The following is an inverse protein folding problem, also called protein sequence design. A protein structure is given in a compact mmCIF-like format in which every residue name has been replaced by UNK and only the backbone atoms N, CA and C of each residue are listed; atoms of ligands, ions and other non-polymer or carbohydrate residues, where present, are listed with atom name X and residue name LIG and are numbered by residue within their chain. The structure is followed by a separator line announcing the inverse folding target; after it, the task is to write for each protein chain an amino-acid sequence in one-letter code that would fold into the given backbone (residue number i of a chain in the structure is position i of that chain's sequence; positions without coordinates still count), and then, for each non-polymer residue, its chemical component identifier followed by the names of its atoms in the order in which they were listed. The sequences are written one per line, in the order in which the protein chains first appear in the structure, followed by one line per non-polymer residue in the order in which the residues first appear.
data_IF_847861112417
#
_entry.id   IF_847861112417
#
_cell.length_a   1.000
_cell.length_b   1.000
_cell.length_c   1.000
_cell.angle_alpha   90.00
_cell.angle_beta   90.00
_cell.angle_gamma   90.00
#
_symmetry.space_group_name_H-M   'P 1'
#
loop_
_entity.id
_entity.type
_entity.pdbx_description
1 polymer ?
#
# COMPACT_ATOMS: atom_id res chain seq x y z
N UNK A 1 -38.82 -31.67 -23.56
CA UNK A 1 -38.83 -30.50 -22.82
C UNK A 1 -39.05 -29.47 -23.88
N UNK A 2 -37.53 -30.32 -24.78
CA UNK A 2 -37.85 -29.88 -26.54
C UNK A 2 -38.97 -29.72 -27.28
N UNK A 3 -39.58 -30.77 -27.39
CA UNK A 3 -40.67 -30.65 -28.25
C UNK A 3 -41.49 -29.66 -28.04
N UNK A 4 -42.05 -29.44 -26.46
CA UNK A 4 -43.00 -28.41 -26.32
C UNK A 4 -42.50 -26.89 -26.85
N UNK A 5 -41.18 -26.75 -26.57
CA UNK A 5 -40.23 -25.13 -27.08
C UNK A 5 -40.76 -25.23 -28.51
N UNK A 6 -40.15 -26.10 -29.33
CA UNK A 6 -40.34 -26.31 -30.59
C UNK A 6 -41.73 -25.75 -31.44
N UNK A 7 -42.72 -26.49 -30.57
CA UNK A 7 -44.47 -26.39 -30.75
C UNK A 7 -45.03 -25.23 -30.41
N UNK A 8 -44.56 -24.64 -29.32
CA UNK A 8 -44.59 -23.20 -28.70
C UNK A 8 -44.02 -21.84 -30.17
N UNK A 9 -43.02 -22.33 -30.66
CA UNK A 9 -42.38 -21.86 -31.38
C UNK A 9 -43.61 -21.42 -32.95
N UNK A 10 -43.99 -22.89 -33.40
CA UNK A 10 -44.63 -22.76 -34.37
C UNK A 10 -45.62 -22.99 -34.87
N UNK A 11 -46.44 -22.72 -33.58
CA UNK A 11 -48.02 -22.62 -32.84
C UNK A 11 -48.62 -23.94 -32.84
N UNK A 12 -49.67 -24.27 -32.00
CA UNK A 12 -50.58 -25.25 -32.09
C UNK A 12 -51.88 -24.51 -31.37
N UNK A 13 -52.89 -25.64 -31.85
CA UNK A 13 -54.57 -25.77 -31.82
C UNK A 13 -54.46 -26.74 -30.34
N UNK A 14 -55.73 -26.33 -29.64
CA UNK A 14 -56.36 -27.05 -29.02
C UNK A 14 -58.38 -27.15 -30.35
N UNK A 15 -58.18 -28.58 -30.58
CA UNK A 15 -59.44 -28.67 -31.19
C UNK A 15 -60.39 -29.96 -30.31
N UNK A 16 -61.73 -29.81 -30.36
CA UNK A 16 -62.78 -30.94 -30.11
C UNK A 16 -63.48 -31.21 -31.46
N UNK A 17 -63.29 -32.49 -31.56
CA UNK A 17 -63.95 -33.66 -32.31
C UNK A 17 -64.79 -34.17 -32.07
N UNK A 18 -65.54 -33.92 -32.91
CA UNK A 18 -67.45 -34.50 -32.56
C UNK A 18 -67.71 -35.42 -33.61
N UNK A 19 -67.61 -36.85 -33.22
CA UNK A 19 -68.36 -37.62 -34.62
C UNK A 19 -68.55 -39.33 -34.27
N UNK A 20 -69.06 -40.23 -34.64
CA UNK A 20 -69.58 -41.25 -34.25
C UNK A 20 -68.05 -42.43 -34.59
N UNK A 21 -66.89 -42.09 -35.52
CA UNK A 21 -66.37 -43.10 -35.92
C UNK A 21 -64.70 -42.37 -35.23
N UNK A 22 -64.97 -41.39 -34.08
CA UNK A 22 -63.34 -40.71 -33.67
C UNK A 22 -62.37 -41.52 -33.34
N UNK A 23 -62.09 -43.17 -33.23
CA UNK A 23 -61.03 -44.62 -33.06
C UNK A 23 -60.79 -44.17 -34.63
N UNK A 24 -61.48 -44.12 -35.50
CA UNK A 24 -61.14 -44.38 -37.16
C UNK A 24 -60.07 -42.90 -37.35
N UNK A 25 -61.03 -41.87 -36.70
CA UNK A 25 -59.96 -40.66 -37.26
C UNK A 25 -58.59 -40.85 -36.45
N UNK A 26 -58.48 -40.94 -35.39
CA UNK A 26 -57.26 -40.97 -34.69
C UNK A 26 -56.49 -42.02 -35.34
N UNK A 27 -56.97 -42.99 -35.36
CA UNK A 27 -55.70 -44.06 -36.46
C UNK A 27 -55.52 -43.40 -37.54
N UNK A 28 -56.17 -42.55 -38.37
CA UNK A 28 -55.70 -41.95 -40.04
C UNK A 28 -54.80 -40.90 -39.00
N UNK A 29 -55.02 -40.39 -38.14
CA UNK A 29 -54.22 -39.15 -37.48
C UNK A 29 -52.47 -39.32 -37.71
N UNK A 30 -52.40 -40.71 -37.03
CA UNK A 30 -51.08 -41.75 -36.70
C UNK A 30 -50.75 -41.82 -38.22
N UNK A 31 -51.45 -42.13 -38.91
CA UNK A 31 -51.23 -43.46 -40.45
C UNK A 31 -50.45 -42.01 -41.03
N UNK A 32 -51.11 -40.85 -40.65
CA UNK A 32 -50.33 -39.82 -41.62
C UNK A 32 -49.09 -39.04 -40.70
N UNK A 33 -48.78 -39.37 -40.14
CA UNK A 33 -47.66 -39.12 -39.11
C UNK A 33 -48.23 -37.53 -38.94
N UNK A 34 -49.12 -37.33 -37.79
CA UNK A 34 -49.29 -36.22 -37.53
C UNK A 34 -48.58 -35.28 -36.73
N UNK A 35 -48.54 -34.27 -36.12
CA UNK A 35 -48.54 -34.17 -34.52
C UNK A 35 -49.65 -33.87 -33.67
N UNK A 36 -50.02 -34.90 -32.79
CA UNK A 36 -51.37 -34.77 -32.29
C UNK A 36 -50.42 -35.93 -30.66
N UNK A 37 -50.90 -34.68 -29.49
CA UNK A 37 -50.88 -35.15 -28.28
C UNK A 37 -51.86 -34.68 -27.20
N UNK A 38 -52.01 -35.07 -26.15
CA UNK A 38 -52.72 -34.72 -25.10
C UNK A 38 -54.31 -35.22 -25.25
N UNK A 39 -54.40 -36.27 -25.78
CA UNK A 39 -56.03 -36.56 -26.26
C UNK A 39 -56.79 -37.26 -25.47
N UNK A 40 -57.87 -36.46 -25.09
CA UNK A 40 -58.98 -36.84 -23.81
C UNK A 40 -59.94 -36.78 -24.55
N UNK A 41 -60.38 -38.56 -24.40
CA UNK A 41 -61.84 -38.39 -24.87
C UNK A 41 -62.79 -38.12 -23.43
N UNK A 42 -63.97 -37.45 -24.46
CA UNK A 42 -65.00 -37.06 -23.25
C UNK A 42 -66.59 -37.55 -23.25
N UNK A 43 -66.96 -38.34 -24.45
CA UNK A 43 -67.92 -38.98 -24.88
C UNK A 43 -67.12 -39.92 -25.54
N UNK A 44 -68.49 -41.01 -26.15
CA UNK A 44 -68.04 -41.71 -27.49
C UNK A 44 -67.95 -41.34 -28.58
N UNK A 45 -68.60 -39.85 -28.31
CA UNK A 45 -69.37 -38.76 -29.65
C UNK A 45 -68.33 -37.40 -29.58
N UNK A 46 -67.26 -37.43 -28.55
CA UNK A 46 -66.13 -36.18 -28.86
C UNK A 46 -65.15 -36.58 -27.95
N UNK A 47 -64.10 -36.09 -28.57
CA UNK A 47 -62.61 -36.21 -28.06
C UNK A 47 -62.17 -34.57 -27.67
N UNK A 48 -61.47 -34.33 -27.17
CA UNK A 48 -60.32 -33.03 -27.10
C UNK A 48 -58.90 -33.54 -27.31
N UNK A 49 -58.10 -32.57 -28.85
CA UNK A 49 -56.86 -33.24 -29.11
C UNK A 49 -55.62 -31.84 -29.48
N UNK A 50 -55.00 -32.11 -28.87
CA UNK A 50 -53.95 -30.44 -29.21
C UNK A 50 -53.55 -31.22 -30.91
N UNK A 51 -53.15 -30.29 -31.85
CA UNK A 51 -52.71 -30.67 -33.22
C UNK A 51 -51.87 -29.14 -33.45
N UNK A 52 -51.03 -30.14 -34.08
CA UNK A 52 -49.99 -28.55 -34.78
C UNK A 52 -50.61 -28.20 -35.51
N UNK A 53 -50.11 -26.24 -35.14
CA UNK A 53 -50.33 -25.13 -35.92
C UNK A 53 -50.66 -26.26 -38.46
N UNK A 54 -49.63 -26.56 -38.48
CA UNK A 54 -49.09 -27.29 -39.92
C UNK A 54 -50.60 -27.91 -39.99
N UNK A 55 -50.37 -28.93 -39.14
CA UNK A 55 -51.08 -30.89 -39.47
C UNK A 55 -52.82 -30.03 -39.58
N UNK A 56 -53.05 -29.01 -38.35
CA UNK A 56 -54.46 -28.59 -38.70
C UNK A 56 -55.37 -28.37 -39.76
N UNK A 57 -54.27 -27.79 -40.93
CA UNK A 57 -54.76 -27.65 -42.10
C UNK A 57 -54.93 -28.73 -43.09
N UNK A 58 -53.99 -29.71 -42.58
CA UNK A 58 -53.81 -31.17 -43.44
C UNK A 58 -55.13 -31.80 -42.57
N UNK A 59 -56.24 -31.43 -41.89
CA UNK A 59 -56.77 -32.29 -40.58
C UNK A 59 -58.20 -32.17 -41.84
N UNK A 60 -58.66 -31.37 -42.51
CA UNK A 60 -59.63 -30.96 -43.37
C UNK A 60 -60.13 -32.73 -44.34
N UNK A 61 -59.45 -33.03 -45.07
CA UNK A 61 -59.76 -34.29 -45.81
C UNK A 61 -60.05 -35.58 -45.04
N UNK A 62 -59.09 -35.76 -43.53
CA UNK A 62 -59.93 -36.73 -42.65
C UNK A 62 -61.01 -36.68 -42.05
N UNK A 63 -61.95 -35.54 -42.08
CA UNK A 63 -62.45 -35.20 -41.17
C UNK A 63 -63.61 -35.17 -41.90
N UNK A 64 -63.79 -35.40 -43.25
CA UNK A 64 -64.68 -35.35 -44.52
C UNK A 64 -64.67 -36.77 -44.85
N UNK A 65 -63.60 -37.95 -44.81
CA UNK A 65 -63.78 -39.27 -44.86
C UNK A 65 -64.26 -40.03 -43.60
N UNK A 66 -64.06 -39.21 -42.69
CA UNK A 66 -64.57 -39.80 -41.20
C UNK A 66 -66.00 -39.14 -40.90
N UNK A 67 -66.78 -38.58 -41.47
CA UNK A 67 -68.13 -38.30 -41.06
C UNK A 67 -68.05 -37.07 -39.68
N UNK A 68 -66.65 -36.85 -39.18
CA UNK A 68 -66.33 -36.37 -38.12
C UNK A 68 -66.24 -34.91 -37.98
N UNK A 69 -66.30 -33.92 -37.25
CA UNK A 69 -66.35 -32.03 -37.15
C UNK A 69 -65.53 -32.24 -36.45
N UNK A 70 -64.56 -30.91 -36.63
CA UNK A 70 -63.79 -30.05 -35.67
C UNK A 70 -64.60 -28.92 -35.55
N UNK A 71 -64.36 -28.70 -34.10
CA UNK A 71 -63.75 -26.86 -33.51
C UNK A 71 -62.59 -26.36 -32.91
N UNK A 72 -62.37 -25.48 -33.31
CA UNK A 72 -61.14 -24.88 -32.54
C UNK A 72 -61.55 -24.48 -30.85
N UNK A 73 -60.45 -24.75 -29.87
CA UNK A 73 -61.33 -24.14 -28.65
C UNK A 73 -60.58 -23.33 -28.10
N UNK A 74 -59.11 -23.28 -28.06
CA UNK A 74 -58.17 -22.75 -27.84
C UNK A 74 -56.72 -22.47 -29.00
N UNK A 75 -56.13 -21.30 -28.91
CA UNK A 75 -55.21 -21.18 -29.71
C UNK A 75 -53.81 -20.74 -29.14
N UNK A 76 -52.58 -21.51 -29.85
CA UNK A 76 -51.79 -21.11 -29.10
C UNK A 76 -50.02 -21.00 -29.93
N UNK A 77 -49.46 -20.68 -29.23
CA UNK A 77 -48.00 -19.81 -29.57
C UNK A 77 -47.82 -18.71 -30.36
N UNK A 78 -45.75 -18.40 -30.76
CA UNK A 78 -45.89 -17.16 -30.73
C UNK A 78 -46.59 -16.68 -32.48
N UNK A 79 -47.35 -17.80 -33.41
CA UNK A 79 -47.75 -16.90 -34.58
C UNK A 79 -49.60 -16.10 -34.29
N UNK A 80 -49.65 -16.90 -33.27
CA UNK A 80 -50.95 -15.61 -32.82
C UNK A 80 -50.59 -15.05 -31.63
N UNK A 81 -49.25 -14.92 -31.00
CA UNK A 81 -49.22 -13.47 -30.46
C UNK A 81 -48.44 -12.62 -31.20
N UNK A 82 -47.84 -13.15 -32.81
CA UNK A 82 -47.08 -12.03 -33.55
C UNK A 82 -48.60 -11.39 -33.77
N UNK A 83 -49.54 -12.37 -34.63
CA UNK A 83 -50.93 -11.54 -35.07
C UNK A 83 -51.42 -10.45 -33.98
N UNK A 84 -51.58 -10.55 -32.99
CA UNK A 84 -52.24 -10.04 -31.93
C UNK A 84 -51.26 -8.17 -31.80
N UNK A 85 -49.97 -8.80 -31.74
CA UNK A 85 -49.17 -7.49 -31.87
C UNK A 85 -49.22 -6.76 -32.88
N UNK A 86 -49.11 -7.19 -33.90
CA UNK A 86 -49.71 -6.41 -35.20
C UNK A 86 -50.71 -5.76 -35.61
N UNK A 87 -51.90 -5.66 -34.73
CA UNK A 87 -52.92 -4.87 -34.52
C UNK A 87 -52.46 -3.90 -33.08
N UNK A 88 -51.84 -4.12 -32.80
CA UNK A 88 -50.74 -3.02 -31.75
C UNK A 88 -49.34 -2.01 -32.33
N UNK A 89 -49.36 -1.44 -33.28
CA UNK A 89 -48.44 -1.07 -34.23
C UNK A 89 -47.77 -0.25 -33.30
N UNK A 90 -48.31 0.24 -32.20
CA UNK A 90 -47.68 1.28 -31.13
C UNK A 90 -46.42 0.74 -30.52
N UNK A 91 -47.10 -1.06 -29.69
CA UNK A 91 -46.63 -1.87 -28.81
C UNK A 91 -44.78 -2.30 -29.66
N UNK A 92 -44.83 -2.73 -30.75
CA UNK A 92 -43.74 -2.82 -31.74
C UNK A 92 -43.19 -2.19 -31.75
N UNK A 93 -43.46 -0.71 -32.36
CA UNK A 93 -42.77 0.61 -32.52
C UNK A 93 -41.73 0.72 -30.69
N UNK A 94 -42.99 0.25 -30.01
CA UNK A 94 -42.09 0.78 -28.33
C UNK A 94 -40.79 -0.26 -28.04
N UNK A 95 -41.01 -1.42 -28.56
CA UNK A 95 -40.03 -2.27 -28.55
C UNK A 95 -38.94 -2.33 -29.32
N UNK A 96 -38.92 -1.73 -30.67
CA UNK A 96 -38.17 -1.28 -31.12
C UNK A 96 -37.07 -0.03 -30.89
N UNK A 97 -37.80 1.19 -30.26
CA UNK A 97 -37.42 1.80 -29.61
C UNK A 97 -36.49 1.87 -28.65
N UNK A 98 -37.45 0.52 -27.37
CA UNK A 98 -36.59 0.14 -26.08
C UNK A 98 -35.25 -0.13 -26.74
N UNK A 99 -35.23 -1.33 -27.55
CA UNK A 99 -33.62 -1.91 -27.78
C UNK A 99 -33.18 -0.45 -28.46
N UNK A 100 -33.30 0.22 -29.34
CA UNK A 100 -32.33 1.60 -29.93
C UNK A 100 -32.29 2.31 -28.77
N UNK A 101 -33.20 2.54 -27.96
CA UNK A 101 -32.65 3.47 -26.80
C UNK A 101 -31.14 2.78 -25.26
N UNK A 102 -31.50 1.73 -25.55
CA UNK A 102 -30.82 0.56 -24.89
C UNK A 102 -28.88 0.60 -25.84
N UNK A 103 -28.80 0.65 -26.97
CA UNK A 103 -27.93 0.55 -27.40
C UNK A 103 -27.06 2.03 -27.40
N UNK A 104 -28.12 3.12 -27.62
CA UNK A 104 -27.25 4.54 -27.51
C UNK A 104 -26.62 4.93 -25.91
N UNK A 105 -27.77 4.13 -24.95
CA UNK A 105 -27.40 4.41 -23.67
C UNK A 105 -26.36 3.68 -23.39
N UNK A 106 -26.04 2.39 -24.07
CA UNK A 106 -24.57 1.32 -23.68
C UNK A 106 -23.11 2.58 -24.78
N UNK A 107 -23.98 2.99 -25.67
CA UNK A 107 -22.90 3.98 -26.35
C UNK A 107 -22.13 5.37 -25.95
N UNK A 108 -22.63 5.56 -24.77
CA UNK A 108 -22.24 6.93 -24.02
C UNK A 108 -21.32 6.58 -22.76
N UNK A 109 -20.36 7.63 -22.75
CA UNK A 109 -19.86 7.38 -21.49
C UNK A 109 -20.18 8.30 -20.33
N UNK A 110 -20.68 7.18 -19.59
CA UNK A 110 -21.09 7.79 -18.11
C UNK A 110 -20.13 8.44 -16.51
N UNK A 111 -19.41 7.77 -16.91
CA UNK A 111 -18.34 8.38 -15.93
C UNK A 111 -16.49 8.34 -16.69
N UNK A 112 -16.03 9.47 -16.52
CA UNK A 112 -14.31 9.60 -16.38
C UNK A 112 -14.02 9.59 -15.15
N UNK A 113 -13.28 8.38 -14.39
CA UNK A 113 -12.24 7.81 -13.52
C UNK A 113 -11.12 8.34 -13.70
N UNK A 114 -9.91 8.88 -13.02
CA UNK A 114 -8.62 8.92 -12.95
C UNK A 114 -7.95 8.11 -11.86
N UNK A 115 -6.89 7.57 -11.91
CA UNK A 115 -6.15 6.79 -11.37
C UNK A 115 -5.11 6.92 -11.34
N UNK A 116 -3.71 6.95 -9.94
CA UNK A 116 -2.70 6.97 -10.05
C UNK A 116 -2.35 8.46 -9.68
N UNK A 117 -3.31 9.24 -9.68
CA UNK A 117 -2.68 10.80 -9.16
C UNK A 117 -2.63 11.78 -7.61
N UNK A 118 -1.14 12.24 -7.62
CA UNK A 118 -1.00 11.82 -5.83
C UNK A 118 -0.73 13.81 -5.73
N UNK A 119 0.41 14.32 -7.02
CA UNK A 119 0.52 15.25 -7.15
C UNK A 119 -0.34 15.64 -7.80
N UNK A 120 -0.36 15.57 -8.57
CA UNK A 120 -1.31 15.92 -9.95
C UNK A 120 -2.86 16.40 -9.73
N UNK A 121 -3.81 17.24 -9.69
CA UNK A 121 -4.91 17.69 -9.39
C UNK A 121 -5.76 17.19 -10.41
N UNK A 122 -6.88 16.23 -10.05
CA UNK A 122 -7.47 15.37 -10.49
C UNK A 122 -8.34 16.37 -11.78
N UNK A 123 -9.05 17.63 -11.19
CA UNK A 123 -9.12 18.75 -11.93
C UNK A 123 -8.96 19.34 -13.61
N UNK A 124 -7.57 19.16 -13.19
CA UNK A 124 -6.09 19.37 -14.49
C UNK A 124 -6.33 18.38 -15.06
N UNK A 125 -6.33 17.43 -15.19
CA UNK A 125 -5.94 16.29 -16.00
C UNK A 125 -7.80 15.70 -16.59
N UNK A 126 -8.38 16.10 -16.17
CA UNK A 126 -10.45 16.26 -16.13
C UNK A 126 -10.16 17.26 -17.19
N UNK A 127 -9.63 18.48 -17.58
CA UNK A 127 -9.81 19.65 -18.35
C UNK A 127 -9.03 19.19 -19.14
N UNK A 128 -7.57 18.82 -19.26
CA UNK A 128 -6.55 17.90 -20.37
C UNK A 128 -7.52 17.16 -21.60
N UNK A 129 -8.18 15.97 -20.49
CA UNK A 129 -8.81 14.96 -21.16
C UNK A 129 -10.08 15.73 -21.71
N UNK A 130 -10.71 16.80 -21.63
CA UNK A 130 -12.28 17.50 -21.67
C UNK A 130 -11.62 17.80 -23.16
N UNK A 131 -10.31 18.62 -23.42
CA UNK A 131 -10.13 19.15 -24.98
C UNK A 131 -9.30 17.69 -25.54
N UNK A 132 -9.23 16.59 -25.17
CA UNK A 132 -8.90 15.89 -26.27
C UNK A 132 -10.64 15.17 -26.58
N UNK A 133 -11.77 15.71 -25.96
CA UNK A 133 -13.03 15.04 -26.62
C UNK A 133 -13.49 13.82 -25.66
N UNK A 134 -12.75 13.74 -24.48
CA UNK A 134 -13.41 12.87 -23.39
C UNK A 134 -13.64 13.66 -21.99
N UNK A 135 -15.10 13.50 -21.98
CA UNK A 135 -15.77 13.98 -21.01
C UNK A 135 -17.12 13.37 -20.77
N UNK A 136 -17.74 13.73 -19.58
CA UNK A 136 -19.30 13.06 -19.52
C UNK A 136 -19.67 12.84 -20.07
N UNK A 137 -21.38 11.92 -20.79
CA UNK A 137 -22.13 12.17 -21.57
C UNK A 137 -21.62 12.13 -23.07
N UNK A 138 -20.39 11.81 -23.17
CA UNK A 138 -19.72 11.95 -24.54
C UNK A 138 -19.93 10.53 -25.09
N UNK A 139 -20.20 10.16 -26.83
CA UNK A 139 -20.49 9.42 -27.35
C UNK A 139 -19.27 8.30 -27.73
N UNK A 140 -18.96 7.46 -27.62
CA UNK A 140 -18.22 6.22 -27.52
C UNK A 140 -17.51 6.33 -29.04
N UNK A 141 -18.69 6.81 -30.24
CA UNK A 141 -18.07 6.72 -31.60
C UNK A 141 -17.70 7.77 -31.68
N UNK A 142 -17.37 9.00 -31.07
CA UNK A 142 -16.77 10.12 -31.63
C UNK A 142 -15.26 10.00 -30.82
N UNK A 143 -15.27 9.23 -30.16
CA UNK A 143 -13.57 9.40 -29.70
C UNK A 143 -12.68 8.45 -30.36
N UNK A 144 -11.58 8.82 -30.24
CA UNK A 144 -10.44 7.99 -31.21
C UNK A 144 -10.35 6.81 -30.38
N UNK A 145 -9.35 6.38 -30.52
CA UNK A 145 -8.53 5.06 -30.12
C UNK A 145 -7.65 5.34 -28.66
N UNK A 146 -7.71 4.73 -28.19
CA UNK A 146 -7.04 4.48 -26.67
C UNK A 146 -5.85 5.14 -27.02
N UNK A 147 -4.73 4.51 -27.88
CA UNK A 147 -3.86 5.35 -27.77
C UNK A 147 -3.40 6.07 -28.30
N UNK A 148 -4.09 6.60 -29.46
CA UNK A 148 -3.87 7.75 -30.10
C UNK A 148 -4.32 8.72 -28.67
N UNK A 149 -5.17 8.97 -28.05
CA UNK A 149 -5.63 9.59 -27.07
C UNK A 149 -4.74 9.71 -25.66
N UNK A 150 -4.09 8.27 -25.27
CA UNK A 150 -3.15 7.89 -24.07
C UNK A 150 -1.51 9.16 -24.48
N UNK A 151 -1.39 8.92 -25.59
CA UNK A 151 -0.20 9.85 -26.37
C UNK A 151 -0.67 11.08 -25.97
N UNK A 152 -1.73 11.36 -26.41
CA UNK A 152 -2.26 13.19 -26.73
C UNK A 152 -2.19 13.70 -25.05
N UNK A 153 -2.61 12.89 -24.72
CA UNK A 153 -2.94 13.60 -22.83
C UNK A 153 -1.33 13.33 -22.38
N UNK A 154 -0.33 12.55 -22.73
CA UNK A 154 0.81 12.34 -21.91
C UNK A 154 1.72 13.70 -22.57
N UNK A 155 1.56 14.25 -24.23
CA UNK A 155 1.86 15.47 -24.21
C UNK A 155 1.46 16.59 -23.82
N UNK A 156 0.50 16.37 -22.89
CA UNK A 156 -0.25 17.80 -22.65
C UNK A 156 0.20 18.04 -20.83
N UNK A 157 0.64 16.46 -20.54
CA UNK A 157 0.82 16.90 -19.29
C UNK A 157 2.09 16.33 -18.90
N UNK A 158 3.51 17.52 -19.08
CA UNK A 158 4.55 17.22 -18.81
C UNK A 158 5.39 16.93 -17.15
N UNK A 159 3.96 16.71 -16.18
CA UNK A 159 4.24 16.53 -15.11
C UNK A 159 4.05 14.82 -14.66
N UNK A 160 3.16 14.29 -15.77
CA UNK A 160 3.04 13.14 -15.87
C UNK A 160 4.36 12.24 -16.47
N UNK A 161 4.77 11.30 -15.88
CA UNK A 161 5.88 10.36 -16.93
C UNK A 161 5.06 9.29 -17.85
N UNK A 162 4.08 8.69 -17.61
CA UNK A 162 2.96 8.06 -18.35
C UNK A 162 1.40 8.16 -18.13
N UNK A 163 0.78 7.93 -19.14
CA UNK A 163 -0.39 8.36 -19.05
C UNK A 163 -1.46 7.22 -20.11
N UNK A 164 -2.23 6.27 -19.29
CA UNK A 164 -3.19 5.69 -20.14
C UNK A 164 -4.67 5.80 -19.78
N UNK A 165 -5.55 5.19 -21.20
CA UNK A 165 -6.18 5.45 -20.95
C UNK A 165 -7.28 3.89 -21.45
N UNK A 166 -8.07 3.50 -20.75
CA UNK A 166 -9.06 2.02 -20.93
C UNK A 166 -10.32 2.61 -20.95
N UNK A 167 -11.04 1.62 -21.97
CA UNK A 167 -12.46 1.56 -21.75
C UNK A 167 -13.13 0.53 -21.44
N UNK A 168 -13.78 0.31 -20.21
CA UNK A 168 -14.17 0.04 -19.34
C UNK A 168 -15.81 -0.38 -19.71
N UNK A 169 -16.59 -0.86 -20.91
CA UNK A 169 -18.05 -0.91 -21.20
C UNK A 169 -18.42 0.45 -21.15
N UNK A 170 -18.97 1.35 -20.47
CA UNK A 170 -19.68 3.05 -20.47
C UNK A 170 -18.62 3.68 -19.59
N UNK A 171 -17.63 3.03 -18.67
CA UNK A 171 -16.56 4.10 -17.78
C UNK A 171 -15.27 4.33 -18.85
N UNK A 172 -14.88 5.46 -18.65
CA UNK A 172 -13.52 5.55 -18.86
C UNK A 172 -12.16 6.25 -18.12
N UNK A 173 -11.08 5.26 -17.43
CA UNK A 173 -10.20 5.07 -17.16
C UNK A 173 -9.20 5.81 -17.15
N UNK A 174 -8.68 6.44 -17.03
CA UNK A 174 -7.36 7.31 -17.27
C UNK A 174 -6.22 6.95 -16.30
N UNK A 175 -5.35 6.58 -16.58
CA UNK A 175 -4.25 5.63 -15.68
C UNK A 175 -3.02 6.60 -16.20
N UNK A 176 -2.52 7.73 -14.80
CA UNK A 176 -1.57 8.42 -14.66
C UNK A 176 -0.60 8.23 -13.70
N UNK A 177 1.22 7.84 -14.26
CA UNK A 177 2.24 7.76 -13.70
C UNK A 177 3.04 9.09 -13.44
N UNK A 178 2.97 9.86 -12.34
CA UNK A 178 3.55 11.03 -12.46
C UNK A 178 5.05 10.87 -12.03
N UNK A 179 5.77 11.66 -12.49
CA UNK A 179 7.10 11.90 -12.41
C UNK A 179 7.77 12.23 -11.48
N UNK A 180 8.82 11.64 -11.14
CA UNK A 180 9.72 12.30 -9.91
C UNK A 180 10.53 12.47 -10.05
N UNK A 181 10.74 13.91 -10.37
CA UNK A 181 11.47 15.16 -10.09
C UNK A 181 12.77 15.32 -9.15
N UNK A 182 13.57 14.34 -9.35
CA UNK A 182 14.67 15.15 -7.97
C UNK A 182 14.74 16.60 -7.66
N UNK A 183 14.15 16.73 -6.47
CA UNK A 183 14.34 17.91 -5.52
C UNK A 183 15.64 18.65 -6.22
N UNK A 184 15.93 20.00 -6.73
CA UNK A 184 17.03 20.30 -7.02
C UNK A 184 18.07 20.08 -5.52
N UNK A 185 19.20 20.16 -5.39
CA UNK A 185 20.14 20.20 -4.24
C UNK A 185 19.79 21.84 -3.80
N UNK A 186 19.66 21.84 -2.12
CA UNK A 186 19.89 23.36 -1.74
C UNK A 186 21.11 23.69 -2.24
N UNK A 187 21.28 25.17 -2.55
CA UNK A 187 22.26 26.01 -2.37
C UNK A 187 23.12 26.12 -1.47
N UNK A 188 24.03 25.20 -1.91
CA UNK A 188 25.00 25.58 -0.54
C UNK A 188 25.86 26.28 -0.88
N UNK A 189 26.47 27.11 0.29
CA UNK A 189 28.14 27.62 -0.32
C UNK A 189 29.21 26.84 -0.19
N UNK A 190 30.01 27.85 -1.36
CA UNK A 190 31.77 26.61 -1.16
C UNK A 190 32.39 26.51 0.05
N UNK A 191 32.88 25.24 0.74
CA UNK A 191 33.32 25.32 1.52
C UNK A 191 34.58 24.38 1.23
N UNK A 192 35.60 24.19 1.96
CA UNK A 192 36.81 22.98 2.65
C UNK A 192 36.08 22.38 3.00
N UNK A 193 37.25 21.09 3.29
CA UNK A 193 37.17 20.00 4.39
C UNK A 193 38.65 20.08 5.31
N UNK A 194 38.27 20.44 6.32
CA UNK A 194 39.95 20.96 7.66
C UNK A 194 39.61 19.30 8.25
N UNK A 195 40.92 19.44 8.87
CA UNK A 195 40.86 18.53 10.00
C UNK A 195 40.52 18.95 11.49
N UNK A 196 39.52 18.06 11.92
CA UNK A 196 38.87 18.35 13.37
C UNK A 196 40.01 18.17 14.37
N UNK A 197 40.96 17.26 13.98
CA UNK A 197 41.80 16.80 14.79
C UNK A 197 42.92 16.61 14.25
N UNK A 198 44.13 16.67 14.95
CA UNK A 198 45.39 16.34 14.71
C UNK A 198 45.67 14.71 14.23
N UNK A 199 46.36 14.36 13.42
CA UNK A 199 45.82 12.94 12.75
C UNK A 199 47.06 12.46 11.83
N UNK A 200 47.33 10.81 11.47
CA UNK A 200 47.94 10.28 10.25
C UNK A 200 46.90 9.74 9.23
N UNK A 201 47.22 10.32 8.45
CA UNK A 201 45.91 9.74 7.29
C UNK A 201 46.16 8.84 6.59
N UNK A 202 45.10 7.93 6.76
CA UNK A 202 44.96 6.67 6.29
C UNK A 202 44.67 6.31 5.13
N UNK A 203 43.66 7.29 4.80
CA UNK A 203 42.42 7.36 4.33
C UNK A 203 41.69 8.26 3.36
N UNK A 204 41.53 8.60 1.84
CA UNK A 204 41.26 9.94 1.26
C UNK A 204 39.90 9.56 0.47
N UNK A 205 39.00 10.13 0.80
CA UNK A 205 38.00 9.88 -0.34
C UNK A 205 37.61 11.27 -0.75
N UNK A 206 37.62 12.04 -1.80
CA UNK A 206 37.28 13.12 -2.61
C UNK A 206 36.06 12.88 -3.60
N UNK A 207 34.55 13.51 -3.26
CA UNK A 207 33.70 13.21 -3.83
C UNK A 207 33.91 14.56 -4.78
N UNK A 208 33.96 15.89 -4.29
CA UNK A 208 33.67 16.62 -4.18
C UNK A 208 34.92 17.62 -4.04
N UNK A 209 35.60 18.16 -5.12
CA UNK A 209 37.06 19.10 -4.45
C UNK A 209 38.15 18.75 -4.75
N UNK A 210 39.17 18.93 -4.29
CA UNK A 210 40.93 18.84 -4.64
C UNK A 210 41.09 18.51 -3.46
N UNK A 211 41.81 16.95 -3.25
CA UNK A 211 42.52 16.46 -2.36
C UNK A 211 43.63 17.25 -1.90
N UNK A 212 44.48 17.86 -0.97
CA UNK A 212 45.87 18.56 -1.02
C UNK A 212 46.70 18.03 -0.19
N UNK A 213 46.23 16.56 0.47
CA UNK A 213 46.88 16.07 1.27
C UNK A 213 47.45 14.32 0.69
N UNK A 214 48.30 13.81 1.54
CA UNK A 214 48.50 12.64 0.56
C UNK A 214 48.11 11.52 1.86
N UNK A 215 47.96 10.51 1.68
CA UNK A 215 48.19 9.12 2.44
C UNK A 215 49.74 9.08 3.56
N UNK A 216 49.45 8.70 4.46
CA UNK A 216 50.62 8.89 5.42
C UNK A 216 51.48 10.21 5.97
N UNK A 217 50.93 11.17 5.60
CA UNK A 217 50.56 12.96 5.90
C UNK A 217 50.47 13.06 7.28
N UNK A 218 50.61 13.49 7.95
CA UNK A 218 50.65 14.18 9.30
C UNK A 218 49.64 15.01 9.02
N UNK A 219 49.14 15.60 9.44
CA UNK A 219 47.77 16.95 9.57
C UNK A 219 47.85 17.45 11.26
N UNK A 220 47.57 18.49 10.70
CA UNK A 220 47.68 19.54 12.44
C UNK A 220 46.02 19.67 12.45
N UNK A 221 45.00 20.02 13.18
CA UNK A 221 44.10 20.41 13.41
C UNK A 221 43.80 21.63 12.63
N UNK A 222 43.16 21.82 11.85
CA UNK A 222 42.52 23.22 10.93
C UNK A 222 43.18 22.94 9.68
N UNK A 223 44.41 21.86 9.56
CA UNK A 223 44.63 21.55 7.95
C UNK A 223 43.73 21.66 6.93
N UNK A 224 43.72 22.01 6.03
CA UNK A 224 43.02 21.97 4.67
C UNK A 224 43.12 20.46 4.20
N UNK A 225 42.15 19.39 3.99
CA UNK A 225 42.30 18.08 3.50
C UNK A 225 41.60 17.93 1.79
N UNK A 226 40.29 18.64 2.11
CA UNK A 226 39.77 18.84 0.60
C UNK A 226 39.55 20.34 0.36
N UNK A 227 40.32 20.88 -0.66
CA UNK A 227 40.38 21.91 -1.08
C UNK A 227 38.79 22.37 -1.72
N UNK A 228 37.35 23.04 -1.39
CA UNK A 228 36.36 23.32 -2.51
C UNK A 228 37.12 24.53 -4.06
N UNK A 229 38.33 25.03 -3.87
CA UNK A 229 38.48 25.76 -4.69
C UNK A 229 39.18 25.06 -5.98
N UNK A 230 38.88 25.15 -7.01
CA UNK A 230 39.55 24.19 -8.16
C UNK A 230 40.17 25.15 -8.86
N UNK A 231 40.92 24.44 -9.72
CA UNK A 231 41.66 25.38 -11.03
C UNK A 231 43.22 25.82 -10.39
N UNK A 232 44.03 26.00 -11.44
CA UNK A 232 44.96 27.27 -11.09
C UNK A 232 44.79 28.67 -10.70
N UNK A 233 45.71 29.61 -10.66
CA UNK A 233 45.96 30.97 -10.42
C UNK A 233 45.12 31.93 -10.88
N UNK A 234 44.92 31.30 -12.36
CA UNK A 234 44.07 32.57 -13.47
C UNK A 234 42.87 32.07 -13.39
N UNK A 235 42.53 30.82 -13.11
CA UNK A 235 41.14 30.46 -13.25
C UNK A 235 40.63 29.48 -12.25
N UNK A 236 40.01 30.33 -11.13
CA UNK A 236 39.17 29.94 -9.60
C UNK A 236 38.41 29.36 -9.89
N UNK A 237 38.05 28.39 -9.53
CA UNK A 237 36.26 28.15 -9.28
C UNK A 237 36.13 27.55 -8.01
N UNK A 238 35.35 27.84 -7.55
CA UNK A 238 34.76 27.34 -6.05
C UNK A 238 32.98 26.37 -6.00
N UNK A 239 33.80 25.32 -5.40
CA UNK A 239 32.52 24.44 -4.81
C UNK A 239 32.59 23.93 -3.86
N UNK A 240 31.88 23.38 -3.36
CA UNK A 240 31.23 22.74 -2.02
C UNK A 240 31.91 21.46 -1.94
N UNK A 241 33.10 21.48 -1.05
CA UNK A 241 34.50 20.03 -1.02
C UNK A 241 33.45 19.34 -0.68
N UNK A 242 33.13 18.05 -1.31
CA UNK A 242 32.27 16.88 -0.32
C UNK A 242 33.45 15.50 -0.40
N UNK A 243 33.31 15.26 0.94
CA UNK A 243 34.14 13.52 1.22
C UNK A 243 34.85 13.59 2.72
N UNK A 244 35.21 12.04 2.68
CA UNK A 244 35.57 11.96 3.89
C UNK A 244 37.48 11.69 4.16
N UNK A 245 37.48 11.91 5.30
CA UNK A 245 39.11 11.76 5.42
C UNK A 245 39.08 10.89 6.98
N UNK A 246 39.94 9.77 6.37
CA UNK A 246 39.70 8.94 7.92
C UNK A 246 41.34 9.30 8.28
N UNK A 247 41.63 9.66 9.29
CA UNK A 247 43.24 9.54 10.13
C UNK A 247 43.60 8.72 11.50
N UNK A 248 44.56 8.16 11.58
CA UNK A 248 44.89 7.93 13.44
C UNK A 248 45.28 8.84 13.88
N UNK A 249 44.20 8.88 15.36
CA UNK A 249 44.13 9.15 16.26
C UNK A 249 44.91 9.59 17.41
N UNK A 250 45.56 9.76 17.90
CA UNK A 250 46.16 9.25 19.16
C UNK A 250 45.58 9.91 20.49
N UNK A 251 45.07 8.80 21.22
CA UNK A 251 44.60 9.21 22.96
C UNK A 251 45.10 8.66 23.65
N UNK A 252 45.65 9.30 24.45
CA UNK A 252 45.69 9.00 26.42
C UNK A 252 44.94 9.57 27.24
N UNK A 253 44.09 8.82 27.78
CA UNK A 253 42.53 8.81 28.55
C UNK A 253 43.44 8.18 29.53
N UNK A 254 43.12 9.19 31.20
CA UNK A 254 43.56 8.71 32.56
C UNK A 254 42.44 8.07 32.49
N UNK A 255 42.22 6.81 33.30
CA UNK A 255 41.15 5.92 33.49
C UNK A 255 41.52 5.49 34.98
N UNK A 256 40.46 5.48 36.11
CA UNK A 256 40.63 5.13 37.51
C UNK A 256 39.65 3.97 37.59
N UNK A 257 39.93 2.67 38.38
CA UNK A 257 38.86 1.92 38.37
C UNK A 257 38.99 1.73 39.99
N UNK A 258 38.09 1.48 40.58
CA UNK A 258 38.08 1.64 41.81
C UNK A 258 37.73 -0.31 41.89
N UNK A 259 38.80 -0.75 43.07
CA UNK A 259 38.95 -2.13 43.81
C UNK A 259 37.86 -2.87 44.33
N UNK A 260 37.30 -1.97 44.90
CA UNK A 260 36.28 -2.41 45.83
C UNK A 260 34.49 -1.42 45.23
N UNK A 261 33.96 -2.28 44.46
CA UNK A 261 32.67 -1.49 44.00
C UNK A 261 31.27 -1.49 44.35
N UNK A 262 30.42 -0.60 44.86
CA UNK A 262 29.70 -1.22 45.29
C UNK A 262 28.38 -1.04 44.20
N UNK A 263 27.46 -2.52 44.28
CA UNK A 263 26.83 -2.69 43.43
C UNK A 263 25.01 -2.33 43.96
N UNK A 264 24.47 -2.03 43.36
CA UNK A 264 23.14 -1.74 43.66
C UNK A 264 22.31 -3.19 43.45
N UNK A 265 21.68 -3.71 44.48
CA UNK A 265 21.30 -5.11 44.41
C UNK A 265 19.45 -4.80 44.72
N UNK A 266 18.18 -5.31 44.32
CA UNK A 266 17.33 -5.66 44.60
C UNK A 266 17.38 -7.05 45.21
N UNK A 267 17.14 -6.72 46.47
CA UNK A 267 16.85 -7.82 47.92
C UNK A 267 15.65 -9.21 47.49
N UNK A 268 14.54 -8.54 46.34
CA UNK A 268 13.70 -9.54 45.88
C UNK A 268 12.20 -8.97 47.14
N UNK A 269 12.28 -7.79 47.90
CA UNK A 269 11.16 -7.68 48.63
C UNK A 269 10.30 -6.90 47.61
N UNK A 270 9.09 -6.84 47.78
CA UNK A 270 8.39 -5.95 46.92
C UNK A 270 6.74 -5.25 47.53
N UNK A 271 7.03 -3.61 47.64
CA UNK A 271 5.44 -3.64 47.85
C UNK A 271 4.67 -2.98 46.86
N UNK A 272 3.36 -2.86 46.06
CA UNK A 272 2.38 -2.39 45.51
C UNK A 272 1.81 -1.08 45.92
N UNK A 273 1.62 -0.67 45.38
CA UNK A 273 1.15 0.73 45.59
C UNK A 273 0.07 1.12 44.21
N UNK A 274 -1.56 1.30 44.45
CA UNK A 274 -2.61 0.94 43.08
C UNK A 274 -2.75 2.68 43.30
N UNK A 275 -3.17 2.98 41.57
CA UNK A 275 -3.54 4.61 41.84
C UNK A 275 -4.30 4.23 40.53
N UNK A 276 -5.75 4.90 40.42
CA UNK A 276 -6.22 5.39 39.88
C UNK A 276 -5.88 6.41 39.58
N UNK A 277 -5.88 6.80 37.75
CA UNK A 277 -5.20 8.26 37.16
C UNK A 277 -6.49 8.90 36.12
N UNK A 278 -6.78 9.90 36.74
CA UNK A 278 -7.69 10.89 35.43
C UNK A 278 -6.87 11.99 35.31
N UNK A 279 -6.72 12.01 34.20
CA UNK A 279 -5.50 13.30 33.63
C UNK A 279 -4.32 13.34 34.13
N UNK A 280 -4.24 14.77 35.02
CA UNK A 280 -3.42 14.87 35.71
C UNK A 280 -2.80 14.32 37.45
N UNK A 281 -4.29 14.19 37.48
CA UNK A 281 -4.99 14.05 38.99
C UNK A 281 -4.43 12.39 39.44
N UNK A 282 -3.85 11.50 40.33
CA UNK A 282 -3.88 10.05 40.42
C UNK A 282 -4.10 10.14 42.01
N UNK A 283 -5.21 9.58 42.18
CA UNK A 283 -6.25 8.78 43.86
C UNK A 283 -5.63 7.23 44.09
N UNK A 284 -4.37 7.50 45.08
CA UNK A 284 -4.18 6.43 45.73
C UNK A 284 -5.41 5.24 46.09
N UNK A 285 -5.41 4.21 45.30
CA UNK A 285 -6.12 3.43 45.93
C UNK A 285 -5.65 2.68 46.94
N UNK A 286 -4.85 1.88 46.95
CA UNK A 286 -3.78 0.86 48.16
C UNK A 286 -2.71 1.29 48.58
N UNK A 287 -1.83 0.34 49.58
CA UNK A 287 -0.76 0.28 49.57
C UNK A 287 -0.27 1.50 50.55
N UNK A 288 -1.07 2.46 51.06
CA UNK A 288 -1.05 3.60 52.64
C UNK A 288 -0.49 3.21 53.72
N UNK A 289 0.21 4.07 53.65
CA UNK A 289 1.45 4.26 54.91
C UNK A 289 2.76 4.21 54.53
N UNK A 290 3.78 4.33 55.28
CA UNK A 290 5.43 4.75 54.85
C UNK A 290 5.63 3.39 54.24
N UNK A 291 6.79 3.35 53.61
CA UNK A 291 7.63 2.52 52.66
C UNK A 291 8.55 1.66 53.93
N UNK A 292 8.41 0.56 54.20
CA UNK A 292 8.94 -0.12 55.15
C UNK A 292 10.68 -0.04 55.02
N UNK A 293 11.06 -0.22 53.65
CA UNK A 293 12.24 -0.22 53.36
C UNK A 293 13.26 1.01 53.78
N UNK A 294 14.57 0.77 53.86
CA UNK A 294 15.23 2.02 53.96
C UNK A 294 16.08 2.56 53.16
N UNK A 295 16.22 1.90 51.55
CA UNK A 295 16.99 2.37 50.29
C UNK A 295 15.80 1.40 49.45
N UNK A 296 15.19 1.98 48.59
CA UNK A 296 14.61 1.51 47.82
C UNK A 296 14.38 2.27 46.20
N UNK A 297 13.51 1.39 45.11
CA UNK A 297 13.38 1.99 43.82
C UNK A 297 11.68 2.00 43.28
N UNK A 298 11.40 2.64 42.66
CA UNK A 298 10.19 2.71 42.68
C UNK A 298 9.78 2.76 40.85
N UNK A 299 9.39 1.75 40.79
CA UNK A 299 8.94 1.75 38.81
C UNK A 299 7.99 1.99 38.65
N UNK A 300 7.32 2.69 38.15
CA UNK A 300 5.85 2.88 37.50
C UNK A 300 5.44 1.97 36.68
N UNK A 301 4.45 1.66 36.55
CA UNK A 301 3.62 1.04 35.52
C UNK A 301 2.52 1.54 35.27
N UNK A 302 2.42 2.68 34.34
CA UNK A 302 0.62 3.06 33.83
C UNK A 302 -0.01 2.30 32.53
N UNK A 303 -0.91 2.55 32.98
CA UNK A 303 -2.29 1.99 31.81
C UNK A 303 -2.72 2.84 31.75
N UNK A 304 -3.53 3.39 30.51
CA UNK A 304 -4.43 4.01 29.96
C UNK A 304 -5.58 3.34 29.53
N UNK A 305 -6.42 3.43 29.67
CA UNK A 305 -8.19 3.15 29.11
C UNK A 305 -8.17 3.44 27.38
N UNK A 306 -7.32 2.80 26.49
CA UNK A 306 -8.59 3.09 25.03
C UNK A 306 -10.11 2.44 25.06
N UNK A 307 -10.18 3.19 24.32
CA UNK A 307 -11.79 2.80 23.51
C UNK A 307 -11.18 3.26 21.77
N UNK A 308 -11.34 2.66 20.66
CA UNK A 308 -11.33 2.49 19.44
C UNK A 308 -9.78 3.28 19.59
N UNK A 309 -9.72 4.63 18.72
CA UNK A 309 -8.80 5.31 18.67
C UNK A 309 -8.14 6.72 19.39
N UNK A 310 -9.36 6.53 20.62
CA UNK A 310 -9.61 7.72 21.32
C UNK A 310 -8.69 6.73 23.04
N UNK A 311 -8.23 7.49 23.41
CA UNK A 311 -7.44 7.38 24.57
C UNK A 311 -8.00 8.45 25.45
N UNK A 312 -8.48 7.50 26.46
CA UNK A 312 -9.85 7.98 27.77
C UNK A 312 -8.81 9.04 28.73
N UNK A 313 -9.05 9.72 29.46
CA UNK A 313 -8.44 10.42 30.46
C UNK A 313 -8.08 9.77 31.70
N UNK A 314 -8.56 8.50 31.91
CA UNK A 314 -8.44 7.65 32.77
C UNK A 314 -7.90 6.63 32.45
N UNK A 315 -6.93 5.81 33.79
CA UNK A 315 -6.08 4.60 33.39
C UNK A 315 -5.87 4.26 35.22
N UNK A 316 -5.19 3.04 35.00
CA UNK A 316 -4.34 3.00 36.34
C UNK A 316 -2.95 3.01 36.06
N UNK A 317 -2.17 3.75 37.28
CA UNK A 317 -0.73 3.94 37.82
C UNK A 317 -0.42 2.55 39.09
N UNK A 318 0.27 1.48 38.68
CA UNK A 318 0.88 0.38 39.82
C UNK A 318 2.30 0.55 39.86
N UNK A 319 2.42 1.13 41.12
CA UNK A 319 4.03 1.36 41.44
C UNK A 319 4.46 0.49 42.02
N UNK A 320 5.70 -0.29 41.85
CA UNK A 320 6.50 -1.39 42.41
C UNK A 320 7.99 -1.14 43.02
N UNK A 321 7.22 -0.86 44.51
CA UNK A 321 8.65 -0.09 45.85
C UNK A 321 9.16 -1.28 45.60
N UNK A 322 10.52 -1.38 45.10
CA UNK A 322 11.24 -2.38 45.47
C UNK A 322 12.23 -2.21 46.16
N UNK A 323 12.79 -3.23 47.61
CA UNK A 323 13.66 -2.32 48.27
C UNK A 323 14.85 -2.87 47.73
N UNK A 324 16.43 -2.24 48.12
CA UNK A 324 17.61 -2.23 47.01
C UNK A 324 18.58 -1.99 48.14
N UNK A 325 19.43 -3.31 47.87
CA UNK A 325 20.94 -3.08 48.49
C UNK A 325 21.58 -2.84 47.81
N UNK A 326 23.07 -2.17 49.17
CA UNK A 326 24.63 -2.20 48.13
C UNK A 326 25.39 -2.93 48.85
N UNK A 327 25.85 -4.27 47.82
CA UNK A 327 26.74 -5.20 48.09
C UNK A 327 28.13 -4.39 47.64
N UNK A 328 28.66 -4.49 48.58
CA UNK A 328 30.42 -4.15 47.99
C UNK A 328 30.64 -5.68 47.19
N UNK A 329 31.69 -5.76 46.03
CA UNK A 329 32.04 -6.86 45.55
C UNK A 329 33.96 -5.90 44.84
N UNK A 330 34.69 -6.93 45.42
CA UNK A 330 36.27 -6.24 45.51
C UNK A 330 36.04 -7.99 43.98
N UNK A 331 36.67 -6.58 43.29
CA UNK A 331 37.40 -7.45 41.62
C UNK A 331 38.97 -7.48 41.71
N UNK A 332 40.26 -8.43 41.20
CA UNK A 332 40.79 -8.76 41.08
C UNK A 332 41.32 -7.53 40.58
N UNK A 333 43.13 -7.32 40.71
CA UNK A 333 43.86 -6.44 39.95
C UNK A 333 43.86 -6.34 38.12
N UNK A 334 43.37 -7.60 37.82
CA UNK A 334 43.56 -8.02 36.41
C UNK A 334 42.55 -7.67 35.90
N UNK A 335 41.52 -7.76 36.58
CA UNK A 335 39.87 -7.68 36.10
C UNK A 335 39.86 -5.96 35.84
N UNK A 336 40.22 -5.41 36.79
CA UNK A 336 40.21 -3.58 37.04
C UNK A 336 41.10 -2.90 35.57
N UNK A 337 42.02 -4.08 35.67
CA UNK A 337 42.91 -3.07 34.27
C UNK A 337 42.07 -3.31 33.09
N UNK A 338 41.33 -4.83 32.79
CA UNK A 338 40.64 -5.32 31.86
C UNK A 338 39.21 -4.33 31.43
N UNK A 339 38.82 -3.72 32.39
CA UNK A 339 36.91 -2.99 32.77
C UNK A 339 38.18 -1.62 32.18
N UNK A 340 38.89 -1.15 33.17
CA UNK A 340 39.45 0.33 32.87
C UNK A 340 40.22 0.84 31.07
N UNK A 341 40.69 -0.51 30.88
CA UNK A 341 40.65 -0.76 28.50
C UNK A 341 39.59 -0.29 28.32
N UNK A 342 38.51 -1.17 28.71
CA UNK A 342 37.27 -1.48 27.79
C UNK A 342 36.89 0.10 27.64
N UNK A 343 36.42 0.64 29.40
CA UNK A 343 35.85 1.99 29.22
C UNK A 343 36.37 2.92 28.76
N UNK A 344 37.83 3.00 29.00
CA UNK A 344 38.60 3.95 28.05
C UNK A 344 38.17 3.62 26.33
N UNK A 345 38.42 2.71 26.10
CA UNK A 345 37.97 2.34 24.50
C UNK A 345 36.30 2.43 24.35
N UNK A 346 35.27 2.48 24.89
CA UNK A 346 33.98 2.82 25.06
C UNK A 346 33.84 4.14 24.74
N UNK A 347 34.20 5.04 26.03
CA UNK A 347 34.50 6.26 25.88
C UNK A 347 34.70 7.08 24.84
N UNK A 348 36.03 6.89 24.26
CA UNK A 348 36.89 7.07 23.01
C UNK A 348 35.97 6.84 21.91
N UNK A 349 35.17 5.54 21.43
CA UNK A 349 34.69 5.53 20.36
C UNK A 349 33.16 5.86 20.18
N UNK A 350 33.02 6.33 21.58
CA UNK A 350 31.68 7.24 21.41
C UNK A 350 32.01 8.47 21.20
N UNK A 351 33.24 8.90 21.75
CA UNK A 351 33.66 10.78 21.32
C UNK A 351 34.03 10.40 19.58
N UNK A 352 34.60 9.21 19.06
CA UNK A 352 34.68 9.19 17.91
C UNK A 352 33.96 8.54 16.62
N UNK A 353 32.78 8.47 17.18
CA UNK A 353 31.85 8.27 16.07
C UNK A 353 31.38 6.96 15.56
N UNK A 354 30.63 6.64 15.11
CA UNK A 354 30.16 5.56 14.55
C UNK A 354 30.98 4.55 13.58
N UNK A 355 31.80 5.23 12.82
CA UNK A 355 32.54 4.51 12.03
C UNK A 355 34.40 4.22 12.67
N UNK A 356 34.64 4.45 13.28
CA UNK A 356 35.53 4.51 14.04
C UNK A 356 36.11 3.44 14.62
N UNK A 357 37.64 2.66 14.72
CA UNK A 357 37.99 1.75 14.75
C UNK A 357 39.39 1.72 15.62
N UNK A 358 39.42 1.06 16.90
CA UNK A 358 40.98 1.08 17.64
C UNK A 358 42.01 -0.02 16.79
N UNK A 359 42.81 0.46 16.17
CA UNK A 359 43.81 -0.04 15.58
C UNK A 359 45.03 -0.95 16.83
N UNK A 360 45.31 0.12 17.72
CA UNK A 360 46.06 -0.50 18.52
C UNK A 360 45.98 0.26 20.42
N UNK A 361 46.66 -0.39 21.15
CA UNK A 361 46.42 0.12 22.39
C UNK A 361 47.61 -0.59 23.33
N UNK A 362 48.08 0.85 24.59
CA UNK A 362 49.16 0.07 25.14
C UNK A 362 48.73 1.34 26.51
N UNK A 363 49.01 0.14 27.57
CA UNK A 363 49.12 1.01 28.92
C UNK A 363 50.77 1.43 29.32
N UNK A 364 50.21 3.00 29.11
CA UNK A 364 51.67 3.49 29.76
C UNK A 364 52.13 3.63 30.82
N UNK A 365 51.24 3.83 31.87
CA UNK A 365 51.71 4.15 33.15
C UNK A 365 50.38 3.15 34.07
N UNK A 366 50.87 2.51 34.96
CA UNK A 366 49.95 1.99 35.96
C UNK A 366 50.25 2.22 37.46
N UNK A 367 49.37 2.93 37.98
CA UNK A 367 49.59 3.51 39.82
C UNK A 367 48.13 2.55 40.63
N UNK A 368 48.55 2.23 41.37
CA UNK A 368 47.54 1.66 42.50
C UNK A 368 47.93 2.03 43.61
N UNK A 369 46.99 3.49 44.18
CA UNK A 369 46.87 4.33 45.45
C UNK A 369 45.10 4.14 45.96
N UNK A 370 45.05 4.09 47.09
CA UNK A 370 44.16 4.12 47.92
C UNK A 370 42.51 3.20 47.33
N UNK A 371 43.46 2.12 47.48
CA UNK A 371 41.92 0.94 46.52
C UNK A 371 41.65 1.30 45.28
N UNK A 372 42.29 2.05 44.60
CA UNK A 372 41.84 2.52 43.32
C UNK A 372 43.14 1.88 42.41
N UNK A 373 42.95 1.49 40.82
CA UNK A 373 43.77 1.67 40.25
C UNK A 373 43.80 2.83 39.03
N UNK A 374 44.41 3.42 39.32
CA UNK A 374 44.77 4.71 38.24
C UNK A 374 46.02 4.09 36.84
N UNK A 375 44.86 4.17 35.15
CA UNK A 375 45.94 3.77 34.29
C UNK A 375 45.95 5.11 33.35
N UNK A 376 46.90 5.15 32.78
CA UNK A 376 46.95 5.97 31.07
C UNK A 376 47.17 4.81 30.16
N UNK A 377 46.24 4.86 29.54
CA UNK A 377 46.15 3.88 28.16
C UNK A 377 46.21 4.79 26.72
N UNK A 378 47.28 4.55 26.29
CA UNK A 378 47.66 4.97 24.93
C UNK A 378 46.99 4.05 24.33
N UNK A 379 45.58 4.59 23.29
CA UNK A 379 44.98 4.25 21.93
C UNK A 379 45.12 4.75 20.65
N UNK A 380 45.32 3.96 19.96
CA UNK A 380 45.09 4.16 18.39
C UNK A 380 44.17 4.01 17.84
N UNK A 381 43.24 5.52 17.30
CA UNK A 381 41.92 5.26 17.09
C UNK A 381 41.55 5.67 15.37
N UNK A 382 41.70 5.12 14.11
CA UNK A 382 41.12 5.28 13.01
C UNK A 382 39.74 6.07 12.85
N UNK A 383 39.58 7.21 12.61
CA UNK A 383 37.98 7.83 12.50
C UNK A 383 38.53 9.00 11.91
N UNK A 384 36.86 9.53 11.29
CA UNK A 384 36.85 10.20 10.18
C UNK A 384 37.51 11.85 11.24
N UNK A 385 38.15 12.22 10.41
CA UNK A 385 38.61 13.91 10.89
C UNK A 385 38.24 14.92 10.31
N UNK A 386 37.33 14.73 9.31
CA UNK A 386 36.75 15.50 7.95
C UNK A 386 35.87 16.64 8.87
N UNK A 387 36.20 18.61 8.89
CA UNK A 387 35.24 19.31 9.69
C UNK A 387 35.08 20.27 8.05
N UNK A 388 33.66 20.48 8.39
CA UNK A 388 33.63 21.63 7.44
C UNK A 388 34.24 22.98 7.69
N UNK A 389 34.75 23.89 6.60
CA UNK A 389 34.88 25.05 7.11
C UNK A 389 34.41 26.02 5.75
N UNK A 390 34.02 27.03 5.87
CA UNK A 390 33.35 28.00 4.43
C UNK A 390 34.49 28.67 4.18
N UNK A 391 34.07 28.65 2.70
CA UNK A 391 35.17 29.62 2.17
C UNK A 391 34.82 31.37 2.34
N UNK A 392 35.69 31.42 3.39
CA UNK A 392 35.17 33.17 3.67
C UNK A 392 35.96 33.64 2.49
N UNK A 393 35.84 34.83 1.43
CA UNK A 393 36.13 35.41 0.27
C UNK A 393 36.84 36.75 1.02
N UNK A 394 37.48 36.75 1.23
CA UNK A 394 38.86 37.91 2.26
C UNK A 394 38.23 38.84 0.71
N UNK A 395 37.40 40.03 2.12
CA UNK A 395 37.23 41.50 0.59
C UNK A 395 38.27 42.31 0.17
#
# INVERSE_FOLDING_TARGET
MKTTMLLSLRGYVLIEITGQQLERLINRLTEKRMSVWDIRFRDDAKAELYISLKDFFRLRPLLKETGCRSRVRKRFGLPFMLDKLEKRKLFAAGIICFVIGLYLLSSIVWQVRVEGNELIKTADILQVARQEGVYKLQWKFRLKDADVLSKSLQSKLPEAAWVGIEFRGTHVVIKVVEAVIPEKPPLLNPRHLVAAKSAMITSIFAEKGRPVVKTNTYVKKGDILISGVLGDELNQKTVVAAGEVKGLVWYAPKVEVPLVQQYKIYTGETQKRFYLVMGNRGLQLSGFGDIPFQQYETIPERKTVMWRDFVLPVGWLKERVMETGVVERSIDLQEAKTRGIEQAKSDILEAAGKDSRVVSEKILHEKTENGKVYMEVHLEVEESITQEQPIVAVP
#
